data_IF_648839306359
#
_entry.id   IF_648839306359
#
_cell.length_a   1.000
_cell.length_b   1.000
_cell.length_c   1.000
_cell.angle_alpha   90.00
_cell.angle_beta   90.00
_cell.angle_gamma   90.00
#
_symmetry.space_group_name_H-M   'P 1'
#
loop_
_entity.id
_entity.type
_entity.pdbx_description
1 polymer ?
#
# COMPACT_ATOMS: atom_id res chain seq x y z
N UNK A 1 41.23 33.13 -43.06
CA UNK A 1 41.13 32.56 -41.73
C UNK A 1 40.81 32.84 -40.42
N UNK A 2 40.30 34.33 -40.30
CA UNK A 2 39.06 34.59 -38.99
C UNK A 2 38.23 34.06 -39.14
N UNK A 3 37.30 33.23 -40.41
CA UNK A 3 36.00 32.49 -40.62
C UNK A 3 36.23 31.08 -39.97
N UNK A 4 37.24 30.43 -40.47
CA UNK A 4 37.41 29.15 -39.42
C UNK A 4 37.56 29.26 -37.93
N UNK A 5 38.06 30.41 -37.39
CA UNK A 5 38.43 30.58 -36.19
C UNK A 5 37.15 31.18 -35.37
N UNK A 6 36.13 31.81 -36.32
CA UNK A 6 34.93 31.82 -36.04
C UNK A 6 33.98 30.98 -35.69
N UNK A 7 33.71 29.87 -36.75
CA UNK A 7 33.19 28.47 -36.76
C UNK A 7 33.44 27.91 -35.44
N UNK A 8 35.01 27.75 -34.91
CA UNK A 8 35.52 26.89 -34.04
C UNK A 8 34.87 27.65 -32.50
N UNK A 9 34.82 28.95 -32.32
CA UNK A 9 34.65 29.34 -31.30
C UNK A 9 33.12 29.91 -31.07
N UNK A 10 32.33 29.38 -32.06
CA UNK A 10 30.73 29.26 -32.24
C UNK A 10 30.12 27.81 -31.60
N UNK A 11 31.16 27.13 -32.60
CA UNK A 11 30.92 25.25 -32.31
C UNK A 11 31.08 24.91 -31.08
N UNK A 12 32.12 25.62 -30.08
CA UNK A 12 32.49 25.83 -28.77
C UNK A 12 31.33 26.27 -27.94
N UNK A 13 30.85 28.01 -28.25
CA UNK A 13 29.85 28.08 -27.68
C UNK A 13 28.94 27.51 -27.60
N UNK A 14 28.29 26.41 -28.48
CA UNK A 14 27.01 26.06 -28.79
C UNK A 14 26.54 24.81 -27.88
N UNK A 15 28.09 23.88 -27.50
CA UNK A 15 28.87 22.84 -27.06
C UNK A 15 28.41 23.07 -25.39
N UNK A 16 28.64 24.21 -25.21
CA UNK A 16 28.82 24.60 -23.76
C UNK A 16 27.23 25.29 -23.25
N UNK A 17 26.99 26.17 -24.28
CA UNK A 17 25.48 26.36 -23.50
C UNK A 17 24.52 25.69 -24.16
N UNK A 18 24.11 24.70 -25.19
CA UNK A 18 23.10 23.72 -25.03
C UNK A 18 22.79 22.95 -23.91
N UNK A 19 24.09 22.27 -23.61
CA UNK A 19 23.64 21.79 -21.92
C UNK A 19 23.30 22.18 -20.93
N UNK A 20 24.06 23.45 -20.89
CA UNK A 20 23.61 24.52 -20.04
C UNK A 20 21.84 24.89 -19.61
N UNK A 21 21.54 24.86 -21.09
CA UNK A 21 20.40 25.17 -21.21
C UNK A 21 18.78 24.12 -21.33
N UNK A 22 19.53 22.85 -21.96
CA UNK A 22 18.47 21.55 -21.52
C UNK A 22 18.38 21.21 -20.08
N UNK A 23 19.60 21.68 -19.18
CA UNK A 23 18.99 20.93 -17.78
C UNK A 23 18.40 21.89 -16.77
N UNK A 24 17.53 22.38 -17.50
CA UNK A 24 16.57 23.39 -16.42
C UNK A 24 15.14 23.29 -17.06
N UNK A 25 14.94 21.98 -17.67
CA UNK A 25 13.35 21.74 -17.54
C UNK A 25 13.63 20.62 -16.27
N UNK A 26 13.22 21.37 -15.05
CA UNK A 26 12.46 21.05 -13.92
C UNK A 26 11.15 20.95 -14.12
N UNK A 27 11.00 19.67 -15.06
CA UNK A 27 9.85 19.50 -14.58
C UNK A 27 8.94 20.00 -13.19
N UNK A 28 8.31 20.76 -12.90
CA UNK A 28 7.29 21.61 -12.02
C UNK A 28 6.55 20.29 -11.76
N UNK A 29 7.58 19.13 -10.76
CA UNK A 29 6.71 17.88 -10.33
C UNK A 29 5.69 18.63 -9.49
N UNK A 30 4.27 18.67 -9.33
CA UNK A 30 3.36 18.82 -8.52
C UNK A 30 3.76 18.67 -7.35
N UNK A 31 3.73 19.17 -5.83
CA UNK A 31 4.29 18.65 -4.82
C UNK A 31 3.40 17.57 -4.49
N UNK A 32 3.87 16.46 -4.62
CA UNK A 32 3.34 15.22 -4.17
C UNK A 32 3.44 15.43 -2.87
N UNK A 33 1.58 15.51 -2.46
CA UNK A 33 1.22 15.41 -0.91
C UNK A 33 0.72 14.23 -1.08
N UNK A 34 1.53 13.44 0.56
CA UNK A 34 0.42 12.33 0.92
C UNK A 34 -0.09 12.21 2.73
N UNK A 35 -1.38 11.69 2.57
CA UNK A 35 -2.28 11.82 3.68
C UNK A 35 -2.14 10.66 4.70
N UNK A 36 -1.70 10.55 5.27
CA UNK A 36 -1.90 9.40 6.07
C UNK A 36 -2.82 9.71 7.68
N UNK A 37 -4.16 8.49 7.70
CA UNK A 37 -4.59 8.81 8.07
C UNK A 37 -4.64 7.84 9.98
N UNK A 38 -4.33 8.51 10.84
CA UNK A 38 -3.93 8.08 12.33
C UNK A 38 -5.35 7.16 13.17
N UNK A 39 -4.65 6.39 13.97
CA UNK A 39 -6.22 5.15 14.07
C UNK A 39 -7.12 6.40 15.73
N UNK A 40 -6.32 7.22 15.89
CA UNK A 40 -6.61 8.30 16.84
C UNK A 40 -7.19 9.31 16.50
N UNK A 41 -7.70 9.58 15.05
CA UNK A 41 -8.39 10.79 14.49
C UNK A 41 -7.20 11.63 14.16
N UNK A 42 -6.02 11.52 14.70
CA UNK A 42 -5.25 12.44 13.76
C UNK A 42 -4.68 12.65 12.21
N UNK A 43 -4.44 13.26 11.79
CA UNK A 43 -3.96 13.19 10.41
C UNK A 43 -2.39 13.98 10.12
N UNK A 44 -1.90 13.15 9.29
CA UNK A 44 -0.50 13.22 8.96
C UNK A 44 -0.48 13.31 8.00
N UNK A 45 0.25 14.51 7.19
CA UNK A 45 0.64 14.93 5.47
C UNK A 45 1.91 15.68 5.57
N UNK A 46 1.85 14.48 4.77
CA UNK A 46 3.58 14.71 4.21
C UNK A 46 3.44 15.28 2.59
N UNK A 47 4.72 15.66 2.94
CA UNK A 47 5.36 16.85 1.57
C UNK A 47 6.99 16.89 1.08
N UNK A 48 6.98 17.58 0.06
CA UNK A 48 8.97 17.76 -0.04
C UNK A 48 9.17 19.13 0.82
N UNK A 49 8.27 19.46 1.23
CA UNK A 49 9.04 20.18 2.32
C UNK A 49 9.18 19.94 4.04
N UNK A 50 7.98 18.82 4.46
CA UNK A 50 8.08 18.50 5.73
C UNK A 50 6.18 17.75 5.76
N UNK A 51 6.66 17.53 7.27
CA UNK A 51 4.92 17.19 7.64
C UNK A 51 4.23 18.30 8.49
N UNK A 52 3.04 17.74 8.24
CA UNK A 52 1.82 19.05 8.99
C UNK A 52 1.35 17.79 9.74
N UNK A 53 1.01 17.90 10.76
CA UNK A 53 0.11 17.08 11.79
C UNK A 53 -1.00 17.68 12.62
N UNK A 54 -2.32 16.90 12.24
CA UNK A 54 -3.59 18.17 12.48
C UNK A 54 -4.23 16.92 13.35
N UNK A 55 -4.80 17.37 14.97
CA UNK A 55 -5.42 16.54 15.45
C UNK A 55 -6.59 17.30 16.44
N UNK A 56 -7.70 17.18 16.76
CA UNK A 56 -8.29 18.34 17.03
C UNK A 56 -8.28 19.46 17.73
N UNK A 57 -8.74 19.79 16.26
CA UNK A 57 -8.38 21.20 15.56
C UNK A 57 -7.06 22.44 15.94
N UNK A 58 -5.88 20.94 16.33
CA UNK A 58 -5.11 21.40 16.86
C UNK A 58 -3.91 21.05 15.44
N UNK A 59 -2.98 22.42 15.07
CA UNK A 59 -2.42 22.02 13.61
C UNK A 59 -0.76 22.61 14.05
N UNK A 60 0.05 21.12 13.28
CA UNK A 60 1.53 21.97 13.60
C UNK A 60 2.18 21.54 12.09
N UNK A 61 3.20 22.07 11.88
CA UNK A 61 4.37 22.03 10.90
C UNK A 61 5.24 21.56 11.03
N UNK A 62 6.18 20.62 10.58
CA UNK A 62 7.29 20.37 10.48
C UNK A 62 8.09 20.51 10.03
N UNK A 63 9.32 21.24 9.61
CA UNK A 63 10.12 21.02 8.41
C UNK A 63 10.84 20.06 7.93
N UNK A 64 11.28 19.53 7.00
CA UNK A 64 12.16 18.69 6.52
C UNK A 64 13.41 18.45 7.02
N UNK A 65 13.70 20.21 7.22
CA UNK A 65 14.92 20.42 7.12
C UNK A 65 14.98 20.50 9.46
N UNK A 66 14.04 20.51 9.92
CA UNK A 66 13.83 20.76 11.26
C UNK A 66 13.45 18.86 11.77
N UNK A 67 13.03 18.42 10.92
CA UNK A 67 13.20 16.71 11.74
C UNK A 67 14.58 15.94 12.05
N UNK A 68 14.52 16.22 13.32
CA UNK A 68 16.15 15.01 13.48
C UNK A 68 16.23 13.80 13.77
N UNK A 69 14.65 13.26 13.87
CA UNK A 69 14.39 11.98 13.86
C UNK A 69 12.91 11.47 13.26
N UNK A 70 12.89 10.46 12.62
CA UNK A 70 11.37 10.04 12.17
C UNK A 70 11.72 8.07 12.02
N UNK A 71 10.67 7.81 12.76
CA UNK A 71 10.81 6.21 12.58
C UNK A 71 9.30 5.84 12.48
N UNK A 72 9.25 4.35 12.36
CA UNK A 72 8.00 3.62 11.95
C UNK A 72 8.44 2.60 12.95
N UNK A 73 7.60 2.33 14.43
CA UNK A 73 7.96 1.48 14.97
C UNK A 73 6.54 0.36 14.88
N UNK A 74 6.77 -1.21 14.84
CA UNK A 74 5.75 -2.57 14.46
C UNK A 74 4.97 -1.99 16.20
N UNK A 75 3.29 -1.78 15.92
CA UNK A 75 3.02 -2.13 17.90
C UNK A 75 2.65 -3.05 17.14
N UNK A 76 1.62 -3.81 15.68
CA UNK A 76 1.16 -4.91 16.40
C UNK A 76 1.36 -5.41 14.71
N UNK A 77 0.76 -6.71 14.38
CA UNK A 77 0.27 -7.19 12.71
C UNK A 77 -0.08 -5.79 11.71
N UNK A 78 -0.70 -5.25 11.95
CA UNK A 78 -1.46 -4.32 11.28
C UNK A 78 -1.19 -2.89 11.33
N UNK A 79 -0.59 -2.45 12.61
CA UNK A 79 -0.58 -1.50 13.36
C UNK A 79 0.74 -1.44 13.51
N UNK A 80 1.24 0.45 12.89
CA UNK A 80 2.27 0.93 13.38
C UNK A 80 2.16 2.09 13.75
N UNK A 81 3.28 2.83 14.85
CA UNK A 81 3.63 3.94 15.31
C UNK A 81 4.63 5.17 14.62
N UNK A 82 3.85 5.96 14.26
CA UNK A 82 4.75 6.85 12.97
C UNK A 82 5.18 7.66 14.45
N UNK A 83 6.58 8.36 14.43
CA UNK A 83 7.03 9.05 15.02
C UNK A 83 7.73 10.01 14.28
N UNK A 84 7.53 11.50 15.09
CA UNK A 84 7.79 12.60 13.95
C UNK A 84 8.86 13.37 15.08
N UNK A 85 10.10 13.70 14.78
CA UNK A 85 10.91 14.61 16.14
C UNK A 85 11.47 15.71 15.45
N UNK A 86 11.69 16.66 15.90
CA UNK A 86 12.17 17.49 15.53
C UNK A 86 13.25 18.41 16.95
N UNK A 87 13.78 17.81 17.83
CA UNK A 87 14.45 18.02 18.83
C UNK A 87 13.58 18.78 20.34
N UNK A 88 12.44 19.53 19.62
CA UNK A 88 11.49 20.26 20.90
C UNK A 88 10.42 19.46 21.23
N UNK A 89 10.05 18.89 20.14
CA UNK A 89 8.42 17.92 20.19
C UNK A 89 8.74 16.43 19.65
N UNK A 90 7.97 15.87 19.86
CA UNK A 90 7.78 14.73 19.60
C UNK A 90 6.14 14.52 19.33
N UNK A 91 6.31 13.84 18.19
CA UNK A 91 4.46 13.59 17.42
C UNK A 91 4.59 12.08 17.51
N UNK A 92 3.60 11.42 18.22
CA UNK A 92 3.80 9.92 18.00
C UNK A 92 1.97 9.49 17.09
N UNK A 93 2.04 8.94 16.15
CA UNK A 93 0.70 8.92 15.58
C UNK A 93 0.03 7.12 15.34
N UNK A 94 -0.35 6.30 15.94
CA UNK A 94 -0.68 5.30 15.70
C UNK A 94 -1.66 5.09 14.45
N UNK A 95 -1.04 4.53 13.39
CA UNK A 95 -1.64 4.37 11.98
C UNK A 95 -1.95 2.80 11.29
N UNK A 96 -2.36 2.72 10.67
CA UNK A 96 -2.67 0.99 9.92
C UNK A 96 -1.15 1.31 8.73
N UNK A 97 -1.10 -0.07 8.57
CA UNK A 97 0.26 -0.53 7.53
C UNK A 97 -0.43 0.22 6.60
N UNK A 98 -1.32 -0.16 5.84
CA UNK A 98 -1.45 0.57 4.33
C UNK A 98 -1.16 1.85 4.53
N UNK A 99 -1.64 2.66 5.56
CA UNK A 99 -1.18 3.98 5.71
C UNK A 99 -0.08 4.29 5.85
N UNK A 100 0.74 3.58 6.13
CA UNK A 100 2.42 3.90 5.70
C UNK A 100 2.70 3.76 4.33
N UNK A 101 2.54 2.52 3.78
CA UNK A 101 3.02 1.73 2.57
C UNK A 101 2.44 3.14 1.59
N UNK A 102 1.68 4.01 1.74
CA UNK A 102 1.09 5.48 1.09
C UNK A 102 2.60 6.07 0.70
N UNK A 103 2.88 6.18 2.43
CA UNK A 103 4.75 7.03 2.16
C UNK A 103 5.58 6.09 1.40
N UNK A 104 5.65 5.00 0.67
CA UNK A 104 6.44 4.43 -0.59
C UNK A 104 6.08 4.22 -1.74
N UNK A 105 7.13 4.60 -3.01
CA UNK A 105 6.81 4.27 -4.28
C UNK A 105 6.92 2.79 -4.53
N UNK A 106 5.27 2.03 -5.35
CA UNK A 106 6.24 0.70 -5.78
C UNK A 106 6.65 0.95 -7.12
N UNK A 107 7.85 0.62 -7.28
CA UNK A 107 8.35 0.88 -8.61
C UNK A 107 8.94 -0.62 -8.97
N UNK A 108 8.44 -1.08 -10.60
CA UNK A 108 8.90 -2.47 -10.73
C UNK A 108 10.01 -1.87 -12.07
N UNK A 109 11.46 -2.62 -11.03
CA UNK A 109 12.74 -2.43 -12.20
C UNK A 109 12.29 -3.61 -13.58
N UNK A 110 13.58 -3.06 -14.34
CA UNK A 110 13.29 -3.93 -15.70
C UNK A 110 13.41 -5.03 -15.67
N UNK A 111 13.86 -5.66 -14.49
CA UNK A 111 14.30 -7.41 -14.37
C UNK A 111 12.70 -8.09 -14.06
N UNK A 112 11.92 -6.98 -13.69
CA UNK A 112 11.04 -7.11 -12.93
C UNK A 112 11.11 -7.10 -11.33
N UNK A 113 11.65 -7.00 -10.79
CA UNK A 113 11.59 -6.88 -9.16
C UNK A 113 10.69 -5.73 -8.66
N UNK A 114 10.31 -5.97 -7.61
CA UNK A 114 9.27 -4.97 -7.28
C UNK A 114 10.55 -4.26 -5.88
N UNK A 115 10.44 -2.94 -6.30
CA UNK A 115 10.91 -1.83 -5.46
C UNK A 115 10.54 -0.79 -4.86
N UNK A 116 10.34 -0.63 -3.45
CA UNK A 116 9.70 0.64 -2.83
C UNK A 116 11.10 1.42 -2.79
N UNK A 117 10.59 2.76 -2.99
CA UNK A 117 11.13 3.85 -2.81
C UNK A 117 10.33 5.03 -1.87
N UNK A 118 11.42 5.74 -1.15
CA UNK A 118 10.65 6.63 -0.05
C UNK A 118 9.97 7.85 -1.36
N UNK A 119 8.81 8.20 -0.84
CA UNK A 119 7.91 8.68 -1.65
C UNK A 119 8.58 10.73 -1.66
N UNK A 120 9.19 10.85 -0.80
CA UNK A 120 10.04 11.88 -0.17
C UNK A 120 11.65 11.87 0.15
N UNK A 121 12.39 12.50 -1.04
CA UNK A 121 13.88 12.77 -0.85
C UNK A 121 13.71 12.33 1.03
N UNK A 122 13.83 13.68 1.46
CA UNK A 122 14.25 13.61 3.01
C UNK A 122 13.90 12.42 3.28
N UNK A 123 12.57 11.92 3.50
CA UNK A 123 12.35 10.63 4.38
C UNK A 123 13.32 9.02 4.31
N UNK A 124 14.07 9.13 2.59
CA UNK A 124 14.96 8.36 2.57
C UNK A 124 15.98 8.38 3.50
N UNK A 125 16.45 10.04 3.38
CA UNK A 125 17.52 10.25 4.19
C UNK A 125 17.58 10.37 5.55
N UNK A 126 16.35 10.39 6.41
CA UNK A 126 16.08 10.36 7.72
C UNK A 126 15.99 8.91 8.14
N UNK A 127 15.31 8.22 7.30
CA UNK A 127 14.79 6.72 7.74
C UNK A 127 16.95 5.53 7.70
N UNK A 128 17.35 6.37 6.63
CA UNK A 128 18.58 5.87 6.61
C UNK A 128 18.41 4.45 6.35
N UNK A 129 19.42 3.68 7.12
CA UNK A 129 18.90 1.95 7.05
C UNK A 129 18.10 1.32 7.36
N UNK A 130 17.33 1.93 8.59
CA UNK A 130 16.09 1.85 8.44
C UNK A 130 14.95 1.35 7.39
N UNK A 131 14.85 2.67 6.41
CA UNK A 131 14.02 2.38 5.47
C UNK A 131 14.23 1.08 4.74
N UNK A 132 15.15 0.25 4.33
CA UNK A 132 15.28 -1.39 4.50
C UNK A 132 14.68 -1.91 4.71
N UNK A 133 14.63 -2.36 6.54
CA UNK A 133 14.09 -3.21 6.84
C UNK A 133 12.45 -2.47 6.79
N UNK A 134 12.13 -1.42 7.37
CA UNK A 134 10.53 -1.35 6.39
C UNK A 134 9.98 -1.89 5.16
N UNK A 135 11.03 -1.56 4.28
CA UNK A 135 11.21 -1.98 2.82
C UNK A 135 10.90 -3.79 2.47
N UNK A 136 11.61 -4.22 3.50
CA UNK A 136 11.28 -5.56 3.67
C UNK A 136 10.17 -6.15 4.06
N UNK A 137 10.22 -6.05 5.17
CA UNK A 137 8.92 -6.02 6.09
C UNK A 137 7.35 -6.09 4.47
N UNK A 138 7.44 -4.88 4.11
CA UNK A 138 6.11 -4.49 3.15
C UNK A 138 6.18 -5.53 2.03
N UNK A 139 7.29 -5.79 1.48
CA UNK A 139 7.95 -6.72 0.33
C UNK A 139 7.18 -8.36 0.67
N UNK A 140 7.22 -8.61 2.14
CA UNK A 140 7.12 -9.61 2.63
C UNK A 140 5.79 -10.00 2.57
N UNK A 141 5.01 -8.94 3.38
CA UNK A 141 3.46 -9.08 2.84
C UNK A 141 3.12 -8.73 1.32
N UNK A 142 3.38 -8.12 1.19
CA UNK A 142 3.58 -8.08 -0.59
C UNK A 142 2.65 -9.88 -1.32
N UNK A 143 4.07 -10.48 -1.23
CA UNK A 143 3.88 -11.81 -1.22
C UNK A 143 3.31 -12.61 -0.98
N UNK A 144 2.97 -12.31 0.67
CA UNK A 144 1.78 -13.53 1.06
C UNK A 144 0.48 -13.27 0.41
N UNK A 145 0.06 -11.86 0.08
CA UNK A 145 -1.27 -11.63 -0.08
C UNK A 145 -1.36 -12.13 -1.95
N UNK A 146 -0.28 -11.87 -2.29
CA UNK A 146 0.00 -12.28 -3.96
C UNK A 146 -0.27 -13.98 -4.10
N UNK A 147 0.30 -14.64 -2.85
CA UNK A 147 0.20 -15.48 -3.46
C UNK A 147 -1.50 -16.29 -2.65
N UNK A 148 -1.82 -15.83 -1.86
CA UNK A 148 -3.00 -15.77 -1.18
C UNK A 148 -4.11 -16.03 -2.03
N UNK A 149 -3.95 -14.72 -3.00
CA UNK A 149 -5.09 -14.43 -4.06
C UNK A 149 -4.37 -15.15 -5.14
N UNK A 150 -3.50 -16.28 -5.89
CA UNK A 150 -3.18 -17.34 -6.44
C UNK A 150 -3.70 -18.55 -6.28
N UNK A 151 -4.51 -18.63 -5.09
CA UNK A 151 -5.07 -19.58 -4.70
C UNK A 151 -6.05 -19.61 -4.54
N UNK A 152 -6.95 -18.49 -4.69
CA UNK A 152 -8.49 -18.20 -4.01
C UNK A 152 -8.90 -18.05 -5.62
N UNK A 153 -8.08 -17.72 -6.54
CA UNK A 153 -8.50 -17.65 -8.47
C UNK A 153 -7.99 -19.12 -9.06
N UNK A 154 -7.83 -19.93 -8.26
CA UNK A 154 -7.17 -21.42 -8.64
C UNK A 154 -8.45 -22.05 -8.09
N UNK A 155 -9.08 -22.00 -7.07
CA UNK A 155 -10.31 -22.64 -6.70
C UNK A 155 -11.45 -22.36 -7.17
N UNK A 156 -11.46 -21.02 -7.50
CA UNK A 156 -12.96 -20.61 -8.58
C UNK A 156 -12.90 -21.01 -10.17
N UNK A 157 -11.71 -20.97 -10.51
CA UNK A 157 -11.44 -21.64 -11.69
C UNK A 157 -11.77 -22.98 -12.22
N UNK A 158 -11.66 -23.99 -10.67
CA UNK A 158 -12.16 -25.32 -11.06
C UNK A 158 -13.47 -25.50 -10.54
N UNK A 159 -14.18 -24.14 -10.14
CA UNK A 159 -15.88 -24.73 -9.55
C UNK A 159 -16.67 -24.40 -10.72
N UNK A 160 -16.28 -23.56 -12.26
CA UNK A 160 -17.34 -23.67 -13.06
C UNK A 160 -17.48 -24.33 -14.50
N UNK A 161 -16.32 -25.56 -14.51
CA UNK A 161 -16.20 -26.52 -15.56
C UNK A 161 -17.39 -27.44 -14.94
N UNK A 162 -18.74 -27.40 -14.49
CA UNK A 162 -19.39 -28.41 -14.53
C UNK A 162 -20.76 -28.02 -14.62
N UNK A 163 -21.63 -26.76 -15.78
CA UNK A 163 -22.75 -27.18 -15.84
C UNK A 163 -22.90 -26.74 -17.47
N UNK A 164 -22.14 -27.22 -18.44
CA UNK A 164 -22.63 -27.25 -19.65
C UNK A 164 -23.28 -28.79 -20.55
N UNK A 165 -24.08 -29.40 -19.07
CA UNK A 165 -24.85 -30.67 -20.42
C UNK A 165 -26.07 -30.09 -20.83
N UNK A 166 -26.74 -29.86 -21.43
CA UNK A 166 -27.95 -30.12 -22.46
C UNK A 166 -28.66 -29.11 -23.24
N UNK A 167 -28.01 -29.44 -24.56
CA UNK A 167 -28.64 -28.47 -25.81
C UNK A 167 -30.26 -28.90 -26.29
N UNK A 168 -30.78 -28.01 -26.19
CA UNK A 168 -32.10 -28.14 -27.55
C UNK A 168 -32.91 -29.24 -27.36
N UNK A 169 -34.43 -28.60 -27.19
CA UNK A 169 -34.98 -27.80 -28.30
C UNK A 169 -36.50 -27.72 -28.09
N UNK A 170 -37.15 -26.77 -29.49
CA UNK A 170 -38.53 -26.55 -29.45
C UNK A 170 -39.26 -25.92 -28.47
N UNK A 171 -39.51 -24.55 -29.13
CA UNK A 171 -40.97 -24.03 -29.26
C UNK A 171 -42.66 -24.43 -28.91
N UNK A 172 -43.16 -23.83 -28.07
CA UNK A 172 -44.27 -22.96 -27.80
C UNK A 172 -44.80 -22.79 -26.73
N UNK A 173 -45.44 -21.95 -27.33
CA UNK A 173 -46.82 -21.33 -26.47
C UNK A 173 -47.68 -21.80 -25.06
N UNK A 174 -48.30 -21.02 -24.61
CA UNK A 174 -49.50 -20.71 -24.09
C UNK A 174 -49.39 -21.58 -22.45
N UNK A 175 -50.19 -20.96 -21.53
CA UNK A 175 -51.12 -20.50 -20.49
C UNK A 175 -50.66 -21.33 -18.90
N UNK A 176 -50.86 -20.82 -17.89
CA UNK A 176 -52.21 -21.20 -17.28
C UNK A 176 -51.77 -22.06 -15.91
N UNK A 177 -51.61 -21.54 -14.82
CA UNK A 177 -52.52 -22.08 -13.44
C UNK A 177 -51.56 -23.10 -13.20
N UNK A 178 -51.18 -23.34 -11.18
CA UNK A 178 -51.97 -22.68 -9.91
C UNK A 178 -51.39 -23.30 -9.03
N UNK A 179 -51.87 -22.87 -8.07
CA UNK A 179 -51.60 -23.16 -6.48
C UNK A 179 -50.31 -23.81 -5.40
N UNK A 180 -50.00 -23.10 -4.89
CA UNK A 180 -51.03 -22.83 -3.12
C UNK A 180 -50.78 -24.28 -2.44
N UNK A 181 -50.24 -24.20 -0.96
CA UNK A 181 -50.52 -24.76 -0.10
C UNK A 181 -48.91 -25.46 0.19
N UNK A 182 -48.68 -26.43 1.29
CA UNK A 182 -48.92 -24.70 2.44
C UNK A 182 -47.67 -25.84 3.62
N UNK A 183 -47.28 -25.25 4.72
CA UNK A 183 -46.56 -25.54 5.86
C UNK A 183 -46.96 -26.98 6.62
N UNK A 184 -45.87 -27.72 6.80
CA UNK A 184 -46.36 -28.96 8.00
C UNK A 184 -45.17 -28.78 8.81
N UNK A 185 -45.06 -27.81 10.47
CA UNK A 185 -44.40 -27.98 11.34
C UNK A 185 -43.72 -29.63 11.58
N UNK A 186 -42.90 -29.16 12.31
CA UNK A 186 -42.56 -30.69 13.47
C UNK A 186 -40.96 -31.56 13.31
N UNK A 187 -40.03 -31.73 13.78
CA UNK A 187 -39.82 -32.96 14.56
C UNK A 187 -38.68 -32.03 15.39
N UNK A 188 -38.88 -31.98 16.64
CA UNK A 188 -37.84 -31.72 18.13
C UNK A 188 -37.80 -33.12 18.15
N UNK A 189 -36.34 -33.53 18.21
CA UNK A 189 -35.98 -34.27 19.63
C UNK A 189 -34.35 -34.53 19.64
N UNK A 190 -34.07 -33.75 20.65
CA UNK A 190 -32.85 -34.62 22.11
C UNK A 190 -31.43 -35.13 21.23
N UNK A 191 -30.90 -33.88 21.88
CA UNK A 191 -29.57 -34.24 22.75
C UNK A 191 -28.81 -35.79 22.46
N UNK A 192 -27.55 -35.40 22.55
CA UNK A 192 -26.57 -36.74 22.55
C UNK A 192 -25.39 -36.11 23.24
N UNK A 193 -25.18 -35.76 24.58
CA UNK A 193 -23.92 -35.67 24.94
C UNK A 193 -22.95 -37.38 24.75
N UNK A 194 -22.06 -36.56 24.34
CA UNK A 194 -20.06 -37.56 24.68
C UNK A 194 -19.13 -37.15 24.84
N UNK A 195 -18.30 -36.82 25.81
CA UNK A 195 -17.32 -35.87 26.05
C UNK A 195 -16.14 -35.96 25.02
N UNK A 196 -15.27 -35.24 25.11
CA UNK A 196 -13.67 -34.93 25.16
C UNK A 196 -13.14 -34.29 26.01
N UNK A 197 -12.27 -35.58 26.47
CA UNK A 197 -11.42 -34.98 27.44
C UNK A 197 -10.40 -33.65 27.15
N UNK A 198 -10.53 -32.39 28.17
CA UNK A 198 -9.05 -32.08 28.75
C UNK A 198 -7.78 -32.88 28.49
N UNK A 199 -6.88 -32.91 27.84
CA UNK A 199 -5.94 -33.98 27.83
C UNK A 199 -4.62 -32.41 27.78
N UNK A 200 -3.79 -32.53 29.39
CA UNK A 200 -2.87 -32.27 29.66
C UNK A 200 -1.89 -31.88 28.55
N UNK A 201 -1.38 -30.69 28.05
CA UNK A 201 -0.37 -30.11 27.18
C UNK A 201 0.85 -29.59 27.74
N UNK A 202 1.15 -29.51 29.40
CA UNK A 202 2.07 -29.02 29.66
C UNK A 202 2.94 -30.06 30.64
N UNK A 203 3.67 -30.45 29.90
CA UNK A 203 5.06 -31.24 30.69
C UNK A 203 6.10 -31.03 29.19
N UNK A 204 7.60 -30.70 29.91
CA UNK A 204 8.74 -31.09 29.58
C UNK A 204 9.39 -30.26 28.29
N UNK A 205 10.36 -29.39 28.79
CA UNK A 205 11.44 -28.89 27.93
C UNK A 205 11.30 -26.92 27.52
#
# INVERSE_FOLDING_TARGET
MGIMFFLILFLLFILIVVPLMKSNRQTVSRPKTVEIKGLDGSILMFSNDGVSYFKDGNFKFFKSSEIKRFSFEKLDENTYEIKVDNGSEIITVPVKKEEVQKLFQRTYSPNGELTYTPGFPWLGTILGTAAGFFIADLIADSMHDAVAHQQENQEKDNSEEHEKDVSKETETDSDDKSKDYVDSEGLDFASYNDEFETGDFFDDF
#
